data_IF_568763713980
#
_entry.id   IF_568763713980
#
_cell.length_a   1.000
_cell.length_b   1.000
_cell.length_c   1.000
_cell.angle_alpha   90.00
_cell.angle_beta   90.00
_cell.angle_gamma   90.00
#
_symmetry.space_group_name_H-M   'P 1'
#
loop_
_entity.id
_entity.type
_entity.pdbx_description
1 polymer ?
#
# COMPACT_ATOMS: atom_id res chain seq x y z
N UNK A 1 -25.29 -12.08 5.08
CA UNK A 1 -24.07 -10.99 4.81
C UNK A 1 -23.05 -11.13 6.02
N UNK A 2 -23.31 -10.82 7.45
CA UNK A 2 -22.53 -10.80 8.68
C UNK A 2 -21.25 -11.65 8.72
N UNK A 3 -21.98 -13.03 8.65
CA UNK A 3 -20.64 -13.99 9.15
C UNK A 3 -19.42 -14.15 7.94
N UNK A 4 -19.88 -14.38 6.73
CA UNK A 4 -18.89 -14.48 5.75
C UNK A 4 -18.26 -13.64 5.46
N UNK A 5 -18.61 -12.04 6.05
CA UNK A 5 -18.13 -11.05 5.70
C UNK A 5 -17.52 -10.65 6.24
N UNK A 6 -17.20 -10.75 7.85
CA UNK A 6 -16.41 -11.04 9.11
C UNK A 6 -15.31 -12.18 8.76
N UNK A 7 -15.17 -12.95 8.47
CA UNK A 7 -14.49 -13.95 8.35
C UNK A 7 -13.31 -13.27 6.82
N UNK A 8 -13.89 -12.47 5.89
CA UNK A 8 -13.04 -12.16 5.30
C UNK A 8 -11.92 -10.62 4.86
N UNK A 9 -12.96 -9.67 6.09
CA UNK A 9 -12.78 -8.63 6.31
C UNK A 9 -12.45 -8.39 7.72
N UNK A 10 -11.26 -8.30 7.98
CA UNK A 10 -11.11 -7.84 9.55
C UNK A 10 -11.50 -6.59 10.15
N UNK A 11 -12.00 -6.40 11.72
CA UNK A 11 -12.27 -4.89 11.66
C UNK A 11 -13.28 -4.35 10.65
N UNK A 12 -14.73 -4.66 10.83
CA UNK A 12 -15.38 -4.37 10.18
C UNK A 12 -16.72 -2.89 11.16
N UNK A 13 -17.39 -2.54 10.40
CA UNK A 13 -18.65 -1.47 10.94
C UNK A 13 -19.34 -2.56 11.79
N UNK A 14 -19.77 -2.25 12.90
CA UNK A 14 -21.00 -2.98 13.39
C UNK A 14 -22.29 -2.79 12.63
N UNK A 15 -22.71 -3.71 11.80
CA UNK A 15 -23.85 -3.54 11.20
C UNK A 15 -25.27 -4.28 11.52
N UNK A 16 -26.05 -3.51 11.47
CA UNK A 16 -27.53 -3.68 12.33
C UNK A 16 -28.01 -4.51 11.47
N UNK A 17 -28.81 -5.50 13.07
CA UNK A 17 -29.12 -6.98 12.74
C UNK A 17 -30.45 -6.63 12.06
N UNK A 18 -31.27 -7.10 11.19
CA UNK A 18 -32.62 -6.62 11.32
C UNK A 18 -33.10 -6.50 9.87
N UNK A 19 -34.57 -6.29 9.67
CA UNK A 19 -35.06 -5.92 8.43
C UNK A 19 -34.49 -4.31 8.12
N UNK A 20 -34.58 -3.77 7.20
CA UNK A 20 -34.26 -2.32 6.77
C UNK A 20 -35.14 -1.36 7.07
N UNK A 21 -36.63 -2.11 7.39
CA UNK A 21 -37.48 -1.40 7.91
C UNK A 21 -37.57 -0.97 9.56
N UNK A 22 -36.95 -2.22 10.45
CA UNK A 22 -35.92 -1.84 11.31
C UNK A 22 -35.87 -1.23 11.47
N UNK A 23 -34.68 -1.27 10.68
CA UNK A 23 -33.05 -0.38 11.19
C UNK A 23 -34.23 1.36 10.90
N UNK A 24 -34.54 1.75 9.84
CA UNK A 24 -35.52 3.22 10.08
C UNK A 24 -36.51 3.11 11.20
N UNK A 25 -37.09 2.31 11.78
CA UNK A 25 -37.83 2.43 12.99
C UNK A 25 -36.58 3.04 14.20
N UNK A 26 -35.81 2.34 14.17
CA UNK A 26 -34.64 3.12 15.05
C UNK A 26 -33.82 4.13 15.21
N UNK A 27 -33.84 4.45 13.39
CA UNK A 27 -33.31 5.60 13.03
C UNK A 27 -34.00 6.68 13.46
N UNK A 28 -35.58 6.61 13.43
CA UNK A 28 -36.18 7.73 13.13
C UNK A 28 -36.99 7.77 14.18
N UNK A 29 -37.29 6.53 15.14
CA UNK A 29 -38.32 7.03 16.66
C UNK A 29 -38.05 7.51 17.60
N UNK A 30 -36.56 7.91 17.91
CA UNK A 30 -36.31 8.46 19.24
C UNK A 30 -36.81 10.04 19.30
N UNK A 31 -37.65 10.21 20.38
CA UNK A 31 -37.84 11.29 20.66
C UNK A 31 -36.96 12.46 21.09
N UNK A 32 -35.99 12.49 21.20
CA UNK A 32 -34.61 13.05 21.34
C UNK A 32 -33.72 12.92 20.29
N UNK A 33 -33.94 14.16 19.98
CA UNK A 33 -33.21 14.69 18.37
C UNK A 33 -32.27 14.14 17.92
N UNK A 34 -30.97 14.38 19.10
CA UNK A 34 -30.04 14.30 19.03
C UNK A 34 -29.70 12.49 18.98
N UNK A 35 -30.35 11.70 19.16
CA UNK A 35 -30.46 9.68 19.50
C UNK A 35 -30.64 9.85 18.09
N UNK A 36 -31.18 10.83 16.67
CA UNK A 36 -31.51 10.13 15.82
C UNK A 36 -30.43 10.02 15.31
N UNK A 37 -30.02 9.00 14.31
CA UNK A 37 -28.95 8.55 13.52
C UNK A 37 -29.77 8.10 12.15
N UNK A 38 -29.28 8.70 10.87
CA UNK A 38 -29.48 8.35 9.27
C UNK A 38 -29.39 6.91 9.58
N UNK A 39 -29.91 6.29 8.88
CA UNK A 39 -29.56 4.98 8.04
C UNK A 39 -28.68 5.21 7.05
N UNK A 40 -27.70 4.36 6.79
CA UNK A 40 -27.32 4.01 5.74
C UNK A 40 -26.69 2.76 4.98
N UNK A 41 -27.16 2.69 4.27
CA UNK A 41 -27.78 1.31 3.49
C UNK A 41 -26.40 0.72 2.46
N UNK A 42 -25.77 -0.18 2.84
CA UNK A 42 -24.20 -0.14 1.86
C UNK A 42 -24.91 -1.84 0.99
N UNK A 43 -24.57 -1.83 0.02
CA UNK A 43 -25.01 -2.23 -1.09
C UNK A 43 -23.85 -2.93 -1.71
N UNK A 44 -23.77 -4.13 -1.46
CA UNK A 44 -22.38 -5.01 -1.49
C UNK A 44 -22.36 -6.06 -2.86
N UNK A 45 -21.75 -6.11 -4.23
CA UNK A 45 -21.66 -7.00 -4.69
C UNK A 45 -20.19 -7.86 -4.72
N UNK A 46 -19.94 -8.86 -4.50
CA UNK A 46 -18.54 -9.41 -4.63
C UNK A 46 -17.77 -9.76 -5.39
N UNK A 47 -18.39 -9.90 -7.02
CA UNK A 47 -17.80 -9.46 -8.02
C UNK A 47 -17.20 -8.31 -8.43
N UNK A 48 -17.79 -7.04 -7.95
CA UNK A 48 -17.31 -6.21 -8.03
C UNK A 48 -16.17 -5.65 -7.86
N UNK A 49 -14.99 -5.70 -8.17
CA UNK A 49 -13.80 -5.45 -8.08
C UNK A 49 -13.65 -4.41 -6.88
N UNK A 50 -14.38 -3.36 -7.04
CA UNK A 50 -14.17 -1.92 -6.43
C UNK A 50 -15.29 -2.33 -4.80
N UNK A 51 -16.23 -2.90 -5.25
CA UNK A 51 -16.50 -3.64 -3.69
C UNK A 51 -15.81 -4.41 -2.64
N UNK A 52 -14.58 -5.04 -2.99
CA UNK A 52 -14.01 -5.72 -2.34
C UNK A 52 -12.58 -4.45 -2.18
N UNK A 53 -12.22 -3.88 -2.88
CA UNK A 53 -10.94 -2.41 -2.68
C UNK A 53 -11.90 -1.57 -1.42
N UNK A 54 -13.25 -1.02 -1.40
CA UNK A 54 -14.07 -0.31 -1.16
C UNK A 54 -13.71 -1.13 0.75
N UNK A 55 -13.98 -2.26 0.98
CA UNK A 55 -14.32 -3.00 2.17
C UNK A 55 -12.59 -2.88 2.55
N UNK A 56 -12.10 -3.12 2.45
CA UNK A 56 -10.31 -3.50 2.52
C UNK A 56 -9.71 -2.01 2.79
N UNK A 57 -10.08 -0.89 2.04
CA UNK A 57 -9.42 0.30 1.74
C UNK A 57 -9.90 2.18 2.44
N UNK A 58 -11.18 1.48 2.71
CA UNK A 58 -12.32 2.57 2.99
C UNK A 58 -13.25 2.16 4.19
N UNK A 59 -13.88 1.04 4.21
CA UNK A 59 -14.84 0.96 5.01
C UNK A 59 -14.64 0.30 6.53
N UNK A 60 -13.16 -0.63 6.64
CA UNK A 60 -12.29 -1.36 7.26
C UNK A 60 -11.51 -0.48 7.62
N UNK A 61 -11.59 0.45 7.75
CA UNK A 61 -10.60 1.57 8.58
C UNK A 61 -10.48 1.74 10.17
N UNK A 62 -10.22 1.91 10.83
CA UNK A 62 -10.65 2.75 12.50
C UNK A 62 -11.35 3.42 12.38
N UNK A 63 -10.99 4.52 11.90
CA UNK A 63 -11.67 5.95 11.85
C UNK A 63 -12.68 5.89 10.99
N UNK A 64 -13.31 5.69 9.80
CA UNK A 64 -14.22 5.40 8.67
C UNK A 64 -15.45 4.19 10.47
N UNK A 65 -14.76 3.43 10.42
CA UNK A 65 -15.65 2.85 11.53
C UNK A 65 -16.56 3.29 12.56
N UNK A 66 -15.08 4.05 13.56
CA UNK A 66 -15.62 4.68 14.74
C UNK A 66 -16.96 5.41 13.83
N UNK A 67 -16.47 6.84 13.38
CA UNK A 67 -17.51 7.74 12.50
C UNK A 67 -19.30 7.08 12.18
N UNK A 68 -18.73 6.13 11.53
CA UNK A 68 -19.68 5.18 11.08
C UNK A 68 -21.23 4.64 12.14
N UNK A 69 -20.43 4.31 13.05
CA UNK A 69 -20.97 4.19 14.49
C UNK A 69 -21.77 5.13 15.34
N UNK A 70 -21.07 6.06 15.48
CA UNK A 70 -21.98 7.19 16.05
C UNK A 70 -22.45 7.83 15.13
N UNK A 71 -22.28 8.20 14.14
CA UNK A 71 -23.35 9.47 13.39
C UNK A 71 -24.13 8.19 12.65
N UNK A 72 -24.06 7.37 11.95
CA UNK A 72 -25.57 6.31 11.33
C UNK A 72 -26.02 4.80 11.44
N UNK A 73 -26.78 4.44 11.58
CA UNK A 73 -27.08 2.73 11.74
C UNK A 73 -27.07 2.17 9.85
N UNK A 74 -25.76 1.49 9.96
CA UNK A 74 -25.39 0.74 9.13
C UNK A 74 -25.66 -0.35 8.52
N UNK A 75 -27.05 -0.56 7.75
CA UNK A 75 -27.87 -1.68 6.79
C UNK A 75 -27.23 -2.23 5.96
N UNK A 76 -26.61 -3.72 6.08
CA UNK A 76 -25.66 -4.08 4.67
C UNK A 76 -26.33 -4.93 4.07
N UNK A 77 -26.53 -5.12 2.48
CA UNK A 77 -27.21 -5.58 1.50
C UNK A 77 -26.33 -6.54 0.88
N UNK A 78 -26.24 -7.61 0.51
CA UNK A 78 -25.51 -8.65 -0.35
C UNK A 78 -26.12 -8.84 -1.25
N UNK A 79 -26.12 -8.00 -2.97
CA UNK A 79 -26.74 -8.67 -3.93
C UNK A 79 -26.30 -9.04 -5.15
N UNK A 80 -25.63 -10.09 -4.53
CA UNK A 80 -24.07 -10.80 -5.22
C UNK A 80 -25.01 -12.03 -6.18
N UNK A 81 -25.95 -12.47 -5.20
CA UNK A 81 -27.53 -13.62 -5.91
C UNK A 81 -28.49 -12.76 -6.08
N UNK A 82 -28.82 -13.19 -7.55
CA UNK A 82 -30.37 -12.30 -8.03
C UNK A 82 -31.61 -12.73 -7.27
N UNK A 83 -31.16 -13.45 -6.67
CA UNK A 83 -32.78 -13.54 -5.77
C UNK A 83 -32.84 -12.45 -4.59
N UNK A 84 -31.51 -12.28 -3.91
CA UNK A 84 -31.40 -10.95 -2.92
C UNK A 84 -31.52 -9.79 -4.03
N UNK A 85 -31.08 -9.23 -4.98
CA UNK A 85 -31.15 -8.66 -5.79
C UNK A 85 -32.37 -8.19 -6.38
N UNK A 86 -33.13 -9.17 -6.76
CA UNK A 86 -34.97 -9.13 -6.40
C UNK A 86 -35.49 -8.55 -5.25
N UNK A 87 -35.43 -9.55 -4.15
CA UNK A 87 -35.79 -9.05 -3.01
C UNK A 87 -35.71 -7.43 -2.43
N UNK A 88 -34.29 -6.76 -2.59
CA UNK A 88 -33.85 -5.94 -2.79
C UNK A 88 -34.94 -5.13 -2.90
N UNK A 89 -34.82 -4.73 -4.08
CA UNK A 89 -35.18 -4.15 -5.04
C UNK A 89 -37.21 -3.82 -4.54
N UNK A 90 -37.60 -5.59 -4.51
CA UNK A 90 -39.01 -5.13 -4.14
C UNK A 90 -39.24 -4.81 -2.73
N UNK A 91 -38.26 -4.64 -1.68
CA UNK A 91 -38.81 -3.66 -0.15
C UNK A 91 -38.20 -2.49 -0.98
N UNK A 92 -37.62 -2.03 -1.71
CA UNK A 92 -37.00 -0.80 -2.18
C UNK A 92 -38.40 0.24 -2.66
N UNK A 93 -38.73 -0.55 -3.85
CA UNK A 93 -40.39 0.11 -4.31
C UNK A 93 -41.61 -0.16 -3.44
N UNK A 94 -41.38 -1.31 -2.64
CA UNK A 94 -42.30 -1.01 -1.47
C UNK A 94 -42.38 -0.02 -0.50
N UNK A 95 -41.07 0.34 -0.38
CA UNK A 95 -41.07 0.80 1.11
C UNK A 95 -40.99 2.88 1.02
N UNK A 96 -40.19 2.82 -0.33
CA UNK A 96 -39.87 3.80 -0.83
C UNK A 96 -40.27 4.51 -2.24
N UNK A 97 -41.05 3.38 -3.06
CA UNK A 97 -41.82 3.94 -3.56
C UNK A 97 -40.82 4.40 -5.32
N UNK A 98 -39.35 3.98 -4.91
CA UNK A 98 -38.27 4.74 -5.83
C UNK A 98 -37.72 3.96 -6.73
N UNK A 99 -37.18 4.17 -7.77
CA UNK A 99 -36.38 3.50 -9.20
C UNK A 99 -34.77 3.11 -8.99
N UNK A 100 -34.71 3.65 -7.61
CA UNK A 100 -32.72 3.78 -7.80
C UNK A 100 -32.19 2.18 -7.81
N UNK A 101 -32.77 1.72 -7.22
CA UNK A 101 -32.26 0.03 -7.47
C UNK A 101 -32.51 -0.93 -8.64
N UNK A 102 -33.46 -0.12 -9.64
CA UNK A 102 -33.88 -1.07 -10.89
C UNK A 102 -32.76 -1.42 -11.72
N UNK A 103 -31.56 -0.18 -11.70
CA UNK A 103 -30.54 -0.44 -12.83
C UNK A 103 -29.73 -1.46 -12.12
N UNK A 104 -29.53 -2.84 -12.74
CA UNK A 104 -28.03 -3.32 -12.47
C UNK A 104 -27.00 -3.15 -13.05
N UNK A 105 -26.27 -2.66 -12.76
CA UNK A 105 -24.37 -2.45 -13.56
C UNK A 105 -23.32 -3.25 -12.27
N UNK A 106 -22.81 -4.10 -12.40
CA UNK A 106 -22.00 -4.90 -11.50
C UNK A 106 -20.88 -3.65 -11.15
N UNK A 107 -20.47 -3.09 -12.10
CA UNK A 107 -18.98 -2.39 -12.05
C UNK A 107 -19.36 -0.94 -11.55
N UNK A 108 -20.88 -0.99 -10.86
CA UNK A 108 -21.64 0.10 -10.16
C UNK A 108 -21.46 0.61 -8.85
N UNK A 109 -20.96 -0.77 -8.48
CA UNK A 109 -20.88 -1.36 -7.34
C UNK A 109 -19.76 -0.81 -6.47
N UNK A 110 -19.65 -0.92 -5.12
CA UNK A 110 -20.94 -0.73 -4.01
C UNK A 110 -21.40 0.35 -4.62
N UNK A 111 -22.90 0.48 -3.67
CA UNK A 111 -23.61 1.25 -3.39
C UNK A 111 -24.10 1.94 -1.81
N UNK A 112 -23.73 3.04 -1.83
CA UNK A 112 -23.86 3.55 -0.28
C UNK A 112 -25.41 4.61 -0.55
N UNK A 113 -26.25 4.29 0.40
CA UNK A 113 -27.87 5.12 0.45
C UNK A 113 -27.96 5.49 1.26
N UNK A 114 -28.46 7.22 1.56
CA UNK A 114 -28.31 7.12 2.66
C UNK A 114 -30.23 7.60 2.72
N UNK A 115 -30.85 7.30 3.89
CA UNK A 115 -32.34 7.19 3.91
C UNK A 115 -32.44 8.32 4.98
N UNK A 116 -33.55 9.55 4.90
CA UNK A 116 -33.55 11.02 5.54
C UNK A 116 -35.19 10.35 5.98
N UNK A 117 -35.41 10.74 6.81
CA UNK A 117 -37.48 10.95 7.50
C UNK A 117 -37.31 12.18 6.51
N UNK A 118 -38.66 12.22 6.03
CA UNK A 118 -39.02 13.47 5.23
C UNK A 118 -40.85 13.86 6.45
N UNK A 119 -40.35 14.94 6.55
CA UNK A 119 -41.90 15.73 7.66
C UNK A 119 -42.93 16.53 6.36
N UNK A 120 -43.78 15.83 5.42
CA UNK A 120 -44.52 16.09 5.09
C UNK A 120 -45.90 16.89 5.99
N UNK A 121 -45.51 18.29 5.94
CA UNK A 121 -47.29 19.08 6.83
C UNK A 121 -48.06 18.13 5.29
N UNK A 122 -49.07 16.78 5.75
CA UNK A 122 -50.33 16.38 5.25
C UNK A 122 -50.85 16.81 6.02
N UNK A 123 -52.02 17.57 5.44
CA UNK A 123 -53.42 18.08 6.00
C UNK A 123 -54.57 16.97 5.96
N UNK A 124 -53.87 15.80 5.99
CA UNK A 124 -54.98 14.67 6.46
C UNK A 124 -54.37 13.48 6.73
N UNK A 125 -54.54 13.25 8.35
CA UNK A 125 -54.67 11.83 9.24
C UNK A 125 -54.08 10.65 8.66
N UNK A 126 -52.82 10.70 7.91
CA UNK A 126 -51.93 9.23 7.76
C UNK A 126 -50.54 9.48 8.79
N UNK A 127 -50.40 8.68 9.68
CA UNK A 127 -49.54 8.90 10.40
C UNK A 127 -48.18 8.32 9.71
N UNK A 128 -48.22 7.86 8.69
CA UNK A 128 -47.05 6.58 8.34
C UNK A 128 -45.56 7.54 8.24
N UNK A 129 -44.58 7.31 8.39
CA UNK A 129 -43.80 7.84 8.51
C UNK A 129 -43.02 8.11 6.51
N UNK A 130 -43.16 8.93 6.12
CA UNK A 130 -42.30 8.86 4.33
C UNK A 130 -40.82 9.16 4.44
N UNK A 131 -40.12 7.83 4.14
CA UNK A 131 -38.93 8.05 4.34
C UNK A 131 -38.06 8.66 2.68
N UNK A 132 -37.50 9.40 2.74
CA UNK A 132 -36.56 9.35 1.11
C UNK A 132 -35.50 8.67 1.30
N UNK A 133 -35.28 7.91 0.44
CA UNK A 133 -33.72 7.35 -0.17
C UNK A 133 -33.07 8.66 -0.89
N UNK A 134 -31.74 8.86 -0.45
CA UNK A 134 -30.34 9.39 -1.40
C UNK A 134 -29.96 8.63 -1.21
N UNK A 135 -29.42 8.53 -3.28
CA UNK A 135 -27.75 8.35 -3.15
C UNK A 135 -26.97 8.46 -2.91
N UNK A 136 -25.85 8.24 -2.11
CA UNK A 136 -25.25 9.50 -1.49
C UNK A 136 -24.02 8.94 -2.09
N UNK A 137 -24.07 7.32 -3.00
CA UNK A 137 -22.97 6.75 -3.49
C UNK A 137 -23.39 5.98 -4.30
N UNK A 138 -22.99 6.06 -5.63
CA UNK A 138 -23.20 5.28 -6.61
C UNK A 138 -21.80 4.80 -7.06
N UNK A 139 -20.95 4.09 -7.52
CA UNK A 139 -19.26 3.95 -7.25
C UNK A 139 -19.36 4.50 -9.23
N UNK A 140 -18.82 6.02 -9.39
CA UNK A 140 -17.96 7.02 -10.04
C UNK A 140 -17.33 7.06 -8.98
N UNK A 141 -15.98 7.08 -9.19
CA UNK A 141 -14.93 7.15 -8.32
C UNK A 141 -14.81 8.80 -7.86
N UNK A 142 -15.07 9.99 -9.61
CA UNK A 142 -15.31 11.24 -9.17
C UNK A 142 -16.40 11.79 -8.21
N UNK A 143 -17.60 10.99 -8.21
CA UNK A 143 -18.52 11.59 -7.85
C UNK A 143 -18.42 11.27 -6.37
N UNK A 144 -17.92 10.00 -5.47
CA UNK A 144 -17.49 9.86 -4.22
C UNK A 144 -17.04 10.80 -3.80
N UNK A 145 -15.53 11.18 -4.51
CA UNK A 145 -15.42 12.47 -3.52
C UNK A 145 -15.98 13.47 -3.43
N UNK A 146 -16.34 13.78 -4.78
CA UNK A 146 -17.03 15.35 -4.23
C UNK A 146 -18.19 15.08 -3.54
N UNK A 147 -18.98 13.94 -3.51
CA UNK A 147 -20.11 14.14 -2.39
C UNK A 147 -19.30 13.89 -0.70
N UNK A 148 -18.34 13.31 -0.48
CA UNK A 148 -17.68 13.47 0.41
C UNK A 148 -17.70 15.02 1.33
N UNK A 149 -16.74 15.44 0.34
CA UNK A 149 -16.59 17.02 0.70
C UNK A 149 -17.36 17.88 1.11
N UNK A 150 -19.12 17.51 0.28
CA UNK A 150 -20.07 18.32 0.73
C UNK A 150 -21.09 17.71 1.71
N UNK A 151 -20.74 16.79 2.37
CA UNK A 151 -21.29 15.79 3.31
C UNK A 151 -20.81 15.29 4.78
N UNK A 152 -19.76 14.71 4.49
CA UNK A 152 -18.71 14.44 5.66
C UNK A 152 -18.09 15.18 5.84
N UNK A 153 -17.74 15.41 6.94
CA UNK A 153 -17.00 16.48 7.66
C UNK A 153 -15.63 16.60 7.34
N UNK A 154 -14.58 17.76 7.29
CA UNK A 154 -13.28 17.54 6.69
C UNK A 154 -12.32 16.98 7.29
N UNK A 155 -12.64 16.43 8.30
CA UNK A 155 -11.63 14.94 9.54
C UNK A 155 -11.82 13.84 8.19
N UNK A 156 -13.29 13.38 7.94
CA UNK A 156 -12.67 12.53 6.89
C UNK A 156 -12.40 12.55 5.74
N UNK A 157 -12.18 13.42 5.28
CA UNK A 157 -11.53 13.50 3.68
C UNK A 157 -10.22 13.70 3.93
N UNK A 158 -9.59 14.25 5.31
CA UNK A 158 -7.88 14.10 5.57
C UNK A 158 -8.04 12.62 6.20
N UNK A 159 -8.49 11.99 6.30
CA UNK A 159 -8.49 10.39 7.07
C UNK A 159 -8.45 9.43 5.42
N UNK A 160 -9.51 9.98 4.55
CA UNK A 160 -9.78 8.95 3.21
C UNK A 160 -8.10 9.44 2.47
N UNK A 161 -7.97 10.99 2.45
CA UNK A 161 -6.56 11.34 1.62
C UNK A 161 -5.30 11.15 2.26
N UNK A 162 -5.42 10.55 3.40
CA UNK A 162 -4.05 10.10 4.08
C UNK A 162 -3.67 8.10 3.82
N UNK A 163 -5.04 7.53 3.18
CA UNK A 163 -5.01 6.19 2.72
C UNK A 163 -5.25 5.69 1.28
N UNK A 164 -5.16 6.78 0.42
CA UNK A 164 -4.51 7.08 -0.85
C UNK A 164 -3.60 7.00 -1.22
N UNK A 165 -3.36 6.27 -2.62
CA UNK A 165 -2.35 6.63 -3.19
C UNK A 165 -2.08 8.02 -3.61
N UNK A 166 -1.19 8.94 -3.91
CA UNK A 166 -1.11 10.35 -4.74
C UNK A 166 -1.79 10.18 -6.40
N UNK A 167 -1.99 9.01 -7.07
CA UNK A 167 -2.64 8.82 -8.35
C UNK A 167 -3.85 8.70 -8.02
N UNK A 168 -4.71 7.90 -6.98
CA UNK A 168 -5.85 7.78 -6.60
C UNK A 168 -6.57 9.48 -5.96
N UNK A 169 -5.72 9.73 -5.30
CA UNK A 169 -5.73 11.04 -4.69
C UNK A 169 -6.09 12.06 -5.95
N UNK A 170 -5.28 12.35 -6.66
CA UNK A 170 -4.68 13.26 -8.21
C UNK A 170 -6.21 12.68 -8.98
N UNK A 171 -6.36 11.75 -9.15
CA UNK A 171 -7.63 11.54 -9.90
C UNK A 171 -9.04 11.74 -9.38
N UNK A 172 -9.12 11.75 -7.81
CA UNK A 172 -10.17 11.92 -6.62
C UNK A 172 -10.71 13.29 -6.49
N UNK A 173 -9.16 14.26 -6.51
CA UNK A 173 -9.93 15.44 -6.21
C UNK A 173 -9.22 16.42 -7.18
N UNK A 174 -9.50 16.20 -8.52
CA UNK A 174 -8.51 17.20 -9.55
C UNK A 174 -8.43 18.83 -9.11
N UNK A 175 -9.42 19.22 -8.48
CA UNK A 175 -9.92 20.55 -8.43
C UNK A 175 -9.52 20.96 -6.72
N UNK A 176 -9.34 20.10 -5.65
CA UNK A 176 -9.40 20.37 -4.38
C UNK A 176 -8.19 19.78 -3.95
N UNK A 177 -7.05 19.09 -4.63
CA UNK A 177 -6.32 18.54 -4.04
C UNK A 177 -4.90 19.16 -3.05
N UNK A 178 -5.09 20.64 -4.01
CA UNK A 178 -4.06 21.57 -3.42
C UNK A 178 -3.94 22.28 -2.12
N UNK A 179 -5.45 22.47 -1.94
CA UNK A 179 -5.82 23.06 -0.59
C UNK A 179 -5.60 22.08 0.52
N UNK A 180 -5.32 21.00 -0.08
CA UNK A 180 -4.95 19.75 0.83
C UNK A 180 -4.03 19.35 1.02
N UNK A 181 -2.86 19.48 0.09
CA UNK A 181 -1.46 19.15 0.44
C UNK A 181 -0.68 20.87 0.64
N UNK A 182 -1.51 21.61 0.38
CA UNK A 182 -0.58 22.78 1.39
C UNK A 182 -0.80 22.99 2.19
N UNK A 183 -1.98 22.26 3.31
CA UNK A 183 -2.10 22.56 4.53
C UNK A 183 -1.61 21.69 5.69
N UNK A 184 -0.73 20.33 4.72
CA UNK A 184 -0.10 19.38 5.30
C UNK A 184 1.54 19.56 5.29
N UNK A 185 2.03 19.32 5.81
CA UNK A 185 3.38 19.03 5.95
C UNK A 185 3.94 17.78 5.38
N UNK A 186 2.67 17.32 4.46
CA UNK A 186 2.82 15.88 3.58
C UNK A 186 3.96 16.20 2.69
N UNK A 187 4.97 15.09 2.89
CA UNK A 187 5.71 14.25 2.14
C UNK A 187 5.03 13.71 0.72
N UNK A 188 4.64 14.82 -0.33
CA UNK A 188 4.25 14.33 -1.45
C UNK A 188 4.99 13.44 -2.29
N UNK A 189 4.51 12.13 -2.71
CA UNK A 189 5.24 11.18 -3.52
C UNK A 189 4.59 11.38 -4.85
N UNK A 190 5.25 11.90 -5.77
CA UNK A 190 5.74 12.30 -7.20
C UNK A 190 5.79 10.97 -8.43
N UNK A 191 4.15 10.21 -8.42
CA UNK A 191 4.34 9.22 -9.45
C UNK A 191 4.13 9.09 -11.09
N UNK A 192 5.24 9.06 -11.78
CA UNK A 192 5.07 9.40 -13.39
C UNK A 192 5.12 10.99 -13.67
N UNK A 193 6.24 11.58 -13.39
CA UNK A 193 5.93 12.72 -14.12
C UNK A 193 6.02 13.57 -14.95
N UNK A 194 6.02 12.63 -16.33
CA UNK A 194 6.08 12.61 -17.61
C UNK A 194 4.05 12.77 -18.39
N UNK A 195 3.23 13.16 -16.71
CA UNK A 195 1.67 13.13 -17.41
C UNK A 195 1.60 14.28 -17.31
N UNK A 196 1.17 14.89 -18.83
CA UNK A 196 0.78 16.60 -18.83
C UNK A 196 -0.21 17.23 -17.52
N UNK A 197 -0.67 16.53 -16.88
CA UNK A 197 -1.51 16.89 -15.52
C UNK A 197 -0.44 16.85 -13.84
N UNK A 198 0.60 16.17 -14.10
CA UNK A 198 1.17 16.31 -12.99
C UNK A 198 2.14 17.28 -13.10
N UNK A 199 2.56 18.20 -14.62
CA UNK A 199 3.44 19.27 -14.81
C UNK A 199 2.37 20.45 -14.42
N UNK A 200 1.13 20.47 -14.36
CA UNK A 200 0.41 21.41 -14.04
C UNK A 200 0.07 21.38 -12.17
N UNK A 201 0.00 20.28 -11.59
CA UNK A 201 0.01 19.98 -10.10
C UNK A 201 2.03 20.76 -9.67
N UNK A 202 3.04 20.18 -10.76
CA UNK A 202 3.95 20.18 -10.19
C UNK A 202 4.88 22.15 -9.93
N UNK A 203 3.71 22.93 -11.26
CA UNK A 203 4.24 24.12 -11.31
C UNK A 203 3.37 24.55 -9.91
N UNK A 204 2.46 23.90 -9.22
CA UNK A 204 1.88 25.01 -7.83
C UNK A 204 2.44 24.32 -6.92
N UNK A 205 3.55 23.30 -6.83
CA UNK A 205 4.10 22.86 -5.28
C UNK A 205 5.40 23.82 -5.25
N UNK A 206 5.60 24.42 -4.11
CA UNK A 206 6.93 24.93 -4.09
C UNK A 206 8.00 24.00 -3.50
N UNK A 207 9.41 24.11 -4.03
CA UNK A 207 10.22 23.42 -4.01
C UNK A 207 10.81 22.24 -2.70
N UNK A 208 10.18 22.95 -1.23
CA UNK A 208 10.50 22.53 -0.17
C UNK A 208 9.41 21.77 0.35
N UNK A 209 8.19 21.22 -0.48
CA UNK A 209 6.70 20.22 -0.13
C UNK A 209 7.10 19.12 -0.65
N UNK A 210 8.20 18.91 -1.95
CA UNK A 210 8.19 17.71 -2.49
C UNK A 210 9.94 16.94 -1.38
N UNK A 211 9.91 16.20 -0.64
CA UNK A 211 10.34 15.09 0.24
C UNK A 211 11.35 13.79 -0.64
N UNK A 212 9.71 13.31 -1.67
CA UNK A 212 10.04 12.10 -2.03
C UNK A 212 10.03 11.84 -3.58
N UNK A 213 10.50 10.89 -4.46
CA UNK A 213 9.86 11.45 -5.94
C UNK A 213 9.88 9.69 -5.97
N UNK A 214 9.04 9.22 -6.59
CA UNK A 214 8.80 7.76 -7.83
C UNK A 214 8.73 8.14 -9.24
N UNK A 215 9.88 7.88 -9.69
CA UNK A 215 9.74 8.08 -11.59
C UNK A 215 10.02 6.31 -12.17
N UNK A 216 9.47 6.52 -13.13
CA UNK A 216 9.35 5.35 -13.84
C UNK A 216 10.16 5.48 -14.77
N UNK A 217 11.49 4.74 -15.33
CA UNK A 217 12.73 5.45 -16.07
C UNK A 217 12.17 4.55 -17.18
N UNK A 218 11.61 5.28 -18.41
CA UNK A 218 11.70 4.52 -19.95
C UNK A 218 13.37 4.82 -20.10
N UNK A 219 13.47 4.27 -21.63
CA UNK A 219 14.41 4.29 -22.35
C UNK A 219 15.01 5.95 -22.78
N UNK A 220 13.86 6.86 -22.92
CA UNK A 220 13.73 7.83 -23.52
C UNK A 220 13.65 9.13 -22.42
N UNK A 221 13.60 9.11 -21.49
CA UNK A 221 13.42 10.17 -20.20
C UNK A 221 14.60 11.26 -20.73
N UNK A 222 14.07 12.16 -21.33
CA UNK A 222 14.58 13.70 -21.27
C UNK A 222 15.34 13.99 -20.13
N UNK A 223 16.62 14.89 -20.60
CA UNK A 223 17.41 15.90 -19.40
C UNK A 223 16.21 16.76 -19.64
N UNK A 224 15.30 16.71 -20.04
CA UNK A 224 14.27 17.82 -19.84
C UNK A 224 13.34 17.72 -18.62
N UNK A 225 12.61 16.41 -18.42
CA UNK A 225 12.28 15.83 -17.43
C UNK A 225 12.66 16.07 -16.27
N UNK A 226 13.38 15.93 -16.29
CA UNK A 226 15.12 16.30 -15.39
C UNK A 226 15.29 17.84 -14.82
N UNK A 227 15.01 18.43 -15.76
CA UNK A 227 15.09 19.73 -15.28
C UNK A 227 13.73 20.16 -14.75
N UNK A 228 12.82 19.80 -14.97
CA UNK A 228 11.56 20.37 -14.09
C UNK A 228 11.77 19.60 -12.54
N UNK A 229 12.83 19.03 -12.45
CA UNK A 229 12.52 18.65 -11.15
C UNK A 229 13.36 19.31 -10.31
N UNK A 230 14.38 19.62 -10.83
CA UNK A 230 15.50 20.18 -10.30
C UNK A 230 15.37 21.21 -9.26
N UNK A 231 14.29 22.05 -9.43
CA UNK A 231 13.80 23.06 -8.52
C UNK A 231 13.43 22.20 -6.99
N UNK A 232 13.22 21.06 -6.95
CA UNK A 232 12.92 19.87 -5.87
C UNK A 232 14.28 19.88 -4.98
N UNK A 233 14.85 20.72 -4.70
CA UNK A 233 16.30 20.20 -3.80
C UNK A 233 15.87 19.82 -2.72
N UNK A 234 14.88 19.95 -1.92
CA UNK A 234 14.44 18.93 -0.94
C UNK A 234 14.41 17.66 -0.82
N UNK A 235 14.29 16.93 -1.95
CA UNK A 235 14.04 15.66 -2.15
C UNK A 235 15.13 15.07 -1.24
N UNK A 236 15.11 13.66 -0.15
CA UNK A 236 15.59 12.89 0.61
C UNK A 236 15.42 11.39 0.12
N UNK A 237 14.41 11.33 -0.67
CA UNK A 237 14.28 10.31 -0.92
C UNK A 237 13.51 10.19 -2.54
N UNK A 238 14.34 8.86 -3.00
CA UNK A 238 13.96 8.60 -4.54
C UNK A 238 13.14 7.18 -4.90
N UNK A 239 12.85 7.57 -5.80
CA UNK A 239 12.58 5.57 -5.96
C UNK A 239 12.60 5.36 -7.41
N UNK A 240 13.15 4.68 -8.09
CA UNK A 240 13.32 4.36 -9.57
C UNK A 240 12.88 3.06 -10.14
N UNK A 241 11.56 3.10 -10.99
CA UNK A 241 10.78 1.73 -11.89
C UNK A 241 11.67 1.53 -12.62
N UNK A 242 12.21 0.20 -12.68
CA UNK A 242 12.82 -0.27 -14.28
C UNK A 242 14.19 0.50 -14.20
N UNK A 243 15.00 0.93 -13.52
CA UNK A 243 16.02 1.30 -13.67
C UNK A 243 17.24 0.60 -14.71
N UNK A 244 17.45 1.46 -16.08
CA UNK A 244 18.16 0.60 -16.62
C UNK A 244 20.01 1.02 -17.06
N UNK A 245 19.96 2.41 -17.03
CA UNK A 245 21.18 3.22 -17.40
C UNK A 245 21.74 3.60 -15.96
N UNK A 246 22.64 2.49 -15.68
CA UNK A 246 23.17 2.82 -14.07
C UNK A 246 23.77 3.87 -13.84
N UNK A 247 24.96 4.66 -15.42
CA UNK A 247 25.55 5.86 -15.69
C UNK A 247 24.83 6.85 -15.18
N UNK A 248 23.67 6.85 -15.68
CA UNK A 248 22.91 7.99 -15.60
C UNK A 248 22.12 8.56 -14.06
N UNK A 249 22.83 7.62 -12.80
CA UNK A 249 22.30 7.74 -12.16
C UNK A 249 22.84 8.70 -11.15
N UNK A 250 23.86 9.31 -11.74
CA UNK A 250 24.98 10.65 -11.31
C UNK A 250 24.20 11.50 -11.48
N UNK A 251 23.07 12.26 -12.31
CA UNK A 251 22.72 13.17 -12.90
C UNK A 251 21.55 13.46 -11.64
N UNK A 252 21.26 12.43 -10.72
CA UNK A 252 20.01 12.03 -10.23
C UNK A 252 21.08 12.97 -8.82
N UNK A 253 22.46 12.56 -8.71
CA UNK A 253 23.19 13.04 -7.93
C UNK A 253 22.94 14.52 -7.40
N UNK A 254 23.42 15.39 -8.57
CA UNK A 254 23.79 16.29 -9.10
C UNK A 254 22.53 17.55 -8.76
N UNK A 255 21.46 16.61 -9.08
CA UNK A 255 20.11 17.83 -8.91
C UNK A 255 19.48 17.30 -7.69
N UNK A 256 19.54 16.00 -6.57
CA UNK A 256 18.70 15.97 -5.79
C UNK A 256 20.29 15.85 -4.34
N UNK A 257 20.89 17.19 -3.93
CA UNK A 257 22.12 16.80 -3.64
C UNK A 257 21.60 16.20 -1.51
N UNK A 258 20.21 16.62 -1.50
CA UNK A 258 20.19 16.04 0.27
C UNK A 258 19.65 14.59 0.08
N UNK A 259 19.46 13.72 -1.34
CA UNK A 259 18.77 12.59 -1.17
C UNK A 259 19.85 11.79 -0.22
N UNK A 260 19.20 11.15 0.75
CA UNK A 260 19.36 10.12 1.70
C UNK A 260 19.10 8.52 1.76
N UNK A 261 17.85 8.48 0.70
CA UNK A 261 17.31 7.21 0.08
C UNK A 261 17.06 6.91 -0.84
N UNK A 262 17.36 5.91 -1.24
CA UNK A 262 17.61 5.49 -2.80
C UNK A 262 16.68 4.23 -2.65
N UNK A 263 15.85 3.77 -3.46
CA UNK A 263 15.28 2.40 -3.39
C UNK A 263 14.78 2.35 -5.32
N UNK A 264 15.34 0.95 -5.59
CA UNK A 264 14.93 0.43 -6.84
C UNK A 264 13.85 -0.35 -7.08
N UNK A 265 12.82 -0.51 -8.31
CA UNK A 265 11.93 -1.50 -8.26
C UNK A 265 12.50 -1.61 -9.70
N UNK A 266 12.29 -3.26 -9.72
CA UNK A 266 12.62 -3.77 -11.12
C UNK A 266 11.50 -4.90 -11.28
N UNK A 267 10.84 -4.84 -12.48
CA UNK A 267 9.40 -5.60 -13.10
C UNK A 267 10.10 -7.06 -13.27
N UNK A 268 11.40 -7.05 -13.75
CA UNK A 268 12.30 -8.17 -14.14
C UNK A 268 13.67 -8.75 -12.86
N UNK A 269 14.35 -9.49 -13.34
CA UNK A 269 15.16 -10.12 -12.11
C UNK A 269 16.75 -9.30 -12.80
N UNK A 270 17.13 -8.78 -11.76
CA UNK A 270 18.10 -8.06 -11.95
C UNK A 270 19.43 -8.56 -12.06
N UNK A 271 19.78 -8.10 -12.96
CA UNK A 271 21.11 -9.02 -13.32
C UNK A 271 22.89 -8.16 -11.92
N UNK A 272 23.45 -9.31 -11.41
CA UNK A 272 23.99 -9.19 -10.39
C UNK A 272 25.07 -8.07 -10.86
N UNK A 273 25.86 -8.30 -12.38
CA UNK A 273 26.31 -7.08 -12.82
C UNK A 273 25.84 -5.39 -12.48
N UNK A 274 24.95 -5.25 -12.95
CA UNK A 274 23.79 -4.21 -12.59
C UNK A 274 23.87 -4.20 -11.25
N UNK A 275 23.86 -5.02 -10.58
CA UNK A 275 23.46 -4.83 -9.15
C UNK A 275 24.78 -4.09 -8.22
N UNK A 276 25.52 -4.78 -8.78
CA UNK A 276 27.53 -4.37 -8.26
C UNK A 276 27.52 -3.01 -9.35
N UNK A 277 27.23 -2.64 -10.14
CA UNK A 277 27.50 -1.52 -11.06
C UNK A 277 26.82 -0.84 -10.30
N UNK A 278 25.19 -0.70 -9.26
CA UNK A 278 24.43 0.33 -9.11
C UNK A 278 25.39 0.53 -7.63
N UNK A 279 25.85 -0.56 -6.57
CA UNK A 279 26.58 0.06 -5.49
C UNK A 279 27.69 0.87 -6.16
N UNK A 280 28.76 0.90 -6.54
CA UNK A 280 29.70 1.79 -7.53
C UNK A 280 29.41 3.19 -7.31
N UNK A 281 28.05 3.26 -7.98
CA UNK A 281 27.74 4.38 -8.38
C UNK A 281 27.26 5.23 -7.04
N UNK A 282 26.50 4.55 -6.28
CA UNK A 282 26.07 5.02 -4.78
C UNK A 282 27.24 6.02 -4.05
N UNK A 283 26.28 7.23 -4.20
CA UNK A 283 26.70 7.96 -3.57
C UNK A 283 26.72 8.58 -1.99
N UNK A 284 27.99 8.61 -0.99
CA UNK A 284 28.27 8.98 0.25
C UNK A 284 27.03 9.40 0.93
N UNK A 285 26.00 10.44 0.89
CA UNK A 285 25.18 10.82 1.20
C UNK A 285 23.65 9.73 1.43
N UNK A 286 23.74 8.56 0.49
CA UNK A 286 23.05 7.46 0.98
C UNK A 286 23.09 6.89 1.78
N UNK A 287 22.38 7.17 3.00
CA UNK A 287 22.00 5.93 4.06
C UNK A 287 20.97 5.26 3.88
N UNK A 288 20.08 5.16 3.14
CA UNK A 288 18.79 3.70 3.04
C UNK A 288 19.09 3.59 1.86
N UNK A 289 19.35 2.18 1.11
CA UNK A 289 19.20 1.52 0.24
C UNK A 289 18.25 0.56 -0.23
N UNK A 290 17.40 0.56 -1.23
CA UNK A 290 16.47 -0.43 -1.16
C UNK A 290 16.46 -1.00 -2.75
N UNK A 291 15.72 -2.45 -2.54
CA UNK A 291 15.83 -2.89 -3.73
C UNK A 291 14.89 -3.96 -3.98
N UNK A 292 14.07 -3.64 -4.66
CA UNK A 292 12.80 -4.88 -4.99
C UNK A 292 13.06 -5.18 -6.48
N UNK A 293 13.04 -6.73 -6.51
CA UNK A 293 12.99 -7.34 -7.88
C UNK A 293 12.63 -8.39 -7.48
N UNK A 294 11.44 -9.32 -8.53
CA UNK A 294 11.55 -10.32 -8.42
C UNK A 294 12.34 -11.53 -8.22
N UNK A 295 13.48 -11.41 -9.09
CA UNK A 295 14.55 -11.95 -8.95
C UNK A 295 16.26 -11.59 -8.64
N UNK A 296 17.29 -12.03 -8.71
CA UNK A 296 18.52 -11.74 -9.03
C UNK A 296 19.57 -12.91 -9.82
N UNK A 297 20.51 -12.54 -10.38
CA UNK A 297 21.10 -13.27 -11.54
C UNK A 297 22.25 -13.97 -10.44
N UNK A 298 22.38 -15.13 -10.69
CA UNK A 298 23.19 -15.81 -9.11
C UNK A 298 24.86 -15.53 -9.62
N UNK A 299 25.79 -15.68 -8.92
CA UNK A 299 27.26 -14.68 -9.32
C UNK A 299 27.91 -15.96 -9.64
N UNK A 300 27.61 -17.16 -10.23
CA UNK A 300 28.76 -18.41 -10.24
C UNK A 300 29.67 -18.09 -11.38
N UNK A 301 29.25 -17.23 -12.20
CA UNK A 301 30.09 -17.05 -13.53
C UNK A 301 30.95 -15.92 -13.53
N UNK A 302 30.89 -15.12 -12.48
CA UNK A 302 31.70 -13.85 -12.01
C UNK A 302 32.31 -13.54 -10.73
N UNK A 303 32.55 -14.61 -9.65
CA UNK A 303 32.86 -14.72 -8.57
C UNK A 303 34.17 -14.02 -8.26
N UNK A 304 35.17 -14.01 -9.39
CA UNK A 304 36.32 -13.25 -9.69
C UNK A 304 36.22 -11.95 -9.66
N UNK A 305 35.07 -11.30 -10.53
CA UNK A 305 34.94 -9.98 -10.34
C UNK A 305 34.56 -9.23 -8.86
N UNK A 306 33.85 -10.05 -8.23
CA UNK A 306 33.16 -9.46 -7.06
C UNK A 306 34.60 -8.60 -5.98
N UNK A 307 35.44 -9.29 -6.04
CA UNK A 307 36.37 -8.54 -5.64
C UNK A 307 37.22 -6.84 -5.68
N UNK A 308 36.78 -6.62 -6.82
CA UNK A 308 37.46 -5.30 -7.07
C UNK A 308 36.80 -4.07 -7.18
N UNK A 309 35.71 -4.44 -6.01
CA UNK A 309 34.63 -3.02 -5.86
C UNK A 309 35.33 -2.28 -5.14
N UNK A 310 36.17 -1.31 -5.98
CA UNK A 310 37.06 0.02 -5.26
C UNK A 310 36.47 1.28 -4.35
N UNK A 311 35.11 1.25 -5.16
CA UNK A 311 34.27 2.39 -4.18
C UNK A 311 32.86 2.10 -3.44
N UNK A 312 33.09 0.90 -3.03
CA UNK A 312 31.43 0.95 -2.20
C UNK A 312 31.51 2.36 -1.57
N UNK A 313 29.72 2.83 -1.41
CA UNK A 313 29.37 3.57 -0.39
C UNK A 313 29.29 2.83 1.05
N UNK A 314 30.35 3.04 1.81
CA UNK A 314 30.24 2.50 3.12
C UNK A 314 29.30 2.98 4.10
N UNK A 315 28.75 4.22 3.82
CA UNK A 315 27.29 5.34 4.38
C UNK A 315 26.49 4.35 4.52
N UNK A 316 25.92 3.29 3.86
CA UNK A 316 24.56 2.57 4.19
C UNK A 316 24.56 1.99 5.24
N UNK A 317 23.43 2.79 5.89
CA UNK A 317 22.77 2.13 7.51
C UNK A 317 21.76 1.30 7.32
N UNK A 318 20.65 1.00 6.56
CA UNK A 318 19.84 0.80 5.77
C UNK A 318 19.47 -0.14 4.69
N UNK A 319 20.11 -1.57 4.34
CA UNK A 319 19.38 -2.05 3.55
C UNK A 319 18.35 -3.33 3.13
N UNK A 320 17.39 -2.53 2.35
CA UNK A 320 16.39 -3.68 2.39
C UNK A 320 16.28 -4.31 1.15
N UNK A 321 16.13 -5.93 0.92
CA UNK A 321 16.14 -6.54 -0.42
C UNK A 321 15.17 -7.13 -0.61
N UNK A 322 14.20 -6.50 -1.32
CA UNK A 322 12.71 -7.22 -2.02
C UNK A 322 12.82 -8.43 -3.15
N UNK A 323 12.36 -9.68 -2.86
CA UNK A 323 12.64 -11.06 -3.75
C UNK A 323 10.33 -11.78 -3.65
N UNK A 324 9.83 -10.75 -3.27
CA UNK A 324 8.36 -11.38 -2.96
C UNK A 324 7.97 -11.80 -4.30
N UNK A 325 8.06 -11.28 -5.00
CA UNK A 325 7.16 -10.97 -6.51
C UNK A 325 7.88 -12.40 -7.68
N UNK A 326 8.62 -13.35 -6.90
CA UNK A 326 9.01 -14.31 -7.71
C UNK A 326 9.02 -15.58 -6.88
N UNK A 327 8.05 -16.33 -7.50
CA UNK A 327 8.52 -18.09 -7.95
C UNK A 327 10.02 -18.53 -7.60
N UNK A 328 10.58 -18.32 -7.10
CA UNK A 328 12.20 -19.31 -7.65
C UNK A 328 11.84 -20.35 -9.30
N UNK A 329 12.73 -19.97 -9.75
CA UNK A 329 12.55 -20.23 -11.44
C UNK A 329 12.63 -21.90 -11.04
N UNK A 330 11.91 -23.05 -11.50
CA UNK A 330 12.41 -24.38 -10.91
C UNK A 330 13.40 -24.63 -11.96
N UNK A 331 14.40 -23.71 -12.80
CA UNK A 331 15.22 -24.08 -14.14
C UNK A 331 15.98 -23.06 -13.82
N UNK A 332 16.42 -22.40 -13.50
CA UNK A 332 18.00 -22.06 -13.54
C UNK A 332 18.96 -22.91 -12.92
N UNK A 333 19.88 -23.21 -13.74
CA UNK A 333 20.83 -24.82 -13.38
C UNK A 333 21.36 -24.31 -12.07
N UNK A 334 21.93 -22.92 -11.76
CA UNK A 334 22.26 -22.75 -10.78
C UNK A 334 21.82 -23.18 -9.07
N UNK A 335 20.56 -22.83 -9.37
CA UNK A 335 19.51 -23.09 -8.26
C UNK A 335 19.09 -24.57 -7.70
N UNK A 336 19.46 -25.34 -9.14
CA UNK A 336 19.46 -26.76 -8.51
C UNK A 336 20.87 -27.37 -8.04
N UNK A 337 21.65 -26.78 -7.95
CA UNK A 337 23.26 -26.83 -7.83
C UNK A 337 23.53 -26.54 -6.13
N UNK A 338 23.10 -25.00 -5.79
CA UNK A 338 23.14 -24.75 -4.85
C UNK A 338 22.26 -23.37 -4.21
N UNK A 339 21.00 -24.15 -3.36
CA UNK A 339 20.16 -23.16 -2.89
C UNK A 339 20.38 -21.78 -2.25
N UNK A 340 21.91 -21.80 -1.48
CA UNK A 340 22.58 -20.86 -1.28
C UNK A 340 22.80 -20.00 -1.69
N UNK A 341 22.95 -20.04 -3.25
CA UNK A 341 23.58 -18.95 -4.00
C UNK A 341 23.26 -17.70 -4.37
N UNK A 342 21.75 -17.67 -3.59
CA UNK A 342 20.65 -16.27 -3.49
C UNK A 342 21.57 -15.61 -2.07
N UNK A 343 21.64 -15.94 -1.28
CA UNK A 343 22.30 -15.57 -0.10
C UNK A 343 23.28 -15.13 -0.21
N UNK A 344 24.30 -15.98 -0.71
CA UNK A 344 25.68 -16.02 -1.00
C UNK A 344 25.87 -14.53 -1.59
N UNK A 345 24.85 -14.15 -2.81
CA UNK A 345 25.30 -13.14 -3.84
C UNK A 345 24.58 -11.77 -2.40
N UNK A 346 23.74 -12.02 -2.22
CA UNK A 346 23.07 -10.52 -0.80
C UNK A 346 24.37 -10.73 0.25
N UNK A 347 24.69 -11.63 0.74
CA UNK A 347 26.09 -11.35 1.41
C UNK A 347 27.53 -10.40 0.78
N UNK A 348 27.74 -11.17 0.11
CA UNK A 348 29.01 -10.72 -1.23
C UNK A 348 28.57 -9.06 -1.55
N UNK A 349 27.32 -8.59 -1.88
CA UNK A 349 26.96 -7.46 -1.61
C UNK A 349 27.42 -6.18 -0.21
N UNK A 350 26.47 -7.16 0.44
CA UNK A 350 26.61 -6.56 2.04
C UNK A 350 27.81 -6.59 2.53
N UNK A 351 29.12 -7.24 2.28
CA UNK A 351 30.40 -6.71 2.86
C UNK A 351 30.98 -5.49 1.93
N UNK A 352 30.39 -4.97 1.60
CA UNK A 352 30.98 -3.59 1.09
C UNK A 352 30.26 -2.13 1.99
N UNK A 353 29.34 -2.46 2.65
CA UNK A 353 28.54 -1.60 3.14
C UNK A 353 28.76 -1.58 4.65
N UNK A 354 30.04 -1.10 5.13
CA UNK A 354 30.60 -1.14 6.74
C UNK A 354 29.97 -0.70 7.42
N UNK A 355 28.77 0.17 6.89
CA UNK A 355 27.99 0.92 8.45
C UNK A 355 26.68 0.38 8.23
N UNK A 356 26.38 -0.77 8.07
CA UNK A 356 25.12 -1.24 7.91
C UNK A 356 24.60 -1.56 9.50
N UNK A 357 23.87 -1.12 9.94
CA UNK A 357 22.76 -1.34 11.00
C UNK A 357 21.99 -2.17 11.00
N UNK A 358 21.31 -2.00 9.48
CA UNK A 358 19.78 -2.56 9.40
C UNK A 358 19.57 -3.83 8.69
N UNK A 359 19.35 -4.53 8.28
CA UNK A 359 19.40 -5.60 6.81
C UNK A 359 17.92 -6.22 7.50
N UNK A 360 17.29 -5.85 6.13
CA UNK A 360 15.79 -6.27 6.16
C UNK A 360 15.82 -7.13 4.64
N UNK A 361 15.59 -8.35 5.02
CA UNK A 361 15.27 -9.75 3.24
C UNK A 361 13.88 -9.69 3.12
N UNK A 362 13.20 -9.69 1.87
CA UNK A 362 11.73 -10.26 1.97
C UNK A 362 11.58 -11.15 0.73
N UNK A 363 11.13 -12.29 1.11
CA UNK A 363 11.56 -13.21 0.56
C UNK A 363 9.69 -14.43 0.56
N UNK A 364 9.54 -14.91 0.18
CA UNK A 364 8.63 -16.00 -0.34
C UNK A 364 8.70 -17.07 0.39
N UNK A 365 7.62 -18.10 1.02
CA UNK A 365 7.67 -19.15 2.22
C UNK A 365 8.48 -19.96 1.69
N UNK A 366 8.02 -20.50 0.23
CA UNK A 366 9.34 -21.67 -1.04
C UNK A 366 10.78 -21.38 -0.21
N UNK A 367 11.19 -20.12 -0.47
CA UNK A 367 12.38 -19.88 -0.24
C UNK A 367 13.24 -20.02 1.43
N UNK A 368 12.09 -19.80 2.58
CA UNK A 368 12.68 -20.21 3.64
C UNK A 368 14.32 -21.18 4.11
N UNK A 369 13.40 -21.89 3.30
CA UNK A 369 14.41 -23.31 3.80
C UNK A 369 16.03 -23.21 3.48
N UNK A 370 16.05 -22.49 2.03
CA UNK A 370 17.23 -22.43 1.53
C UNK A 370 17.87 -20.93 1.91
N UNK A 371 17.72 -20.23 2.86
CA UNK A 371 18.16 -18.79 3.25
C UNK A 371 18.35 -19.29 5.28
N UNK A 372 17.66 -20.33 5.21
CA UNK A 372 18.34 -20.85 6.88
C UNK A 372 19.18 -21.52 7.00
N UNK A 373 20.54 -20.71 6.34
CA UNK A 373 21.71 -21.65 6.67
C UNK A 373 22.51 -20.49 7.60
N UNK A 374 22.91 -21.65 8.52
CA UNK A 374 23.35 -20.75 9.54
C UNK A 374 25.01 -20.09 9.76
N UNK A 375 25.45 -20.79 8.64
CA UNK A 375 27.14 -20.64 8.09
C UNK A 375 26.96 -18.95 7.38
N UNK A 376 26.10 -18.94 6.20
CA UNK A 376 26.05 -17.94 5.58
C UNK A 376 25.57 -16.36 6.65
N UNK A 377 24.85 -16.66 7.57
CA UNK A 377 24.50 -15.75 8.32
C UNK A 377 25.73 -15.24 8.95
N UNK A 378 25.90 -16.20 10.12
CA UNK A 378 27.56 -16.35 10.66
C UNK A 378 28.61 -14.96 9.44
N UNK A 379 28.66 -15.35 8.29
CA UNK A 379 29.54 -15.11 7.31
C UNK A 379 29.26 -13.14 7.21
N UNK A 380 27.45 -13.24 7.11
CA UNK A 380 27.69 -12.43 6.70
C UNK A 380 27.45 -11.01 7.91
N UNK A 381 27.11 -11.41 9.11
CA UNK A 381 27.56 -10.85 10.21
C UNK A 381 29.20 -10.21 10.94
N UNK A 382 29.99 -11.34 10.19
CA UNK A 382 31.30 -10.96 10.51
C UNK A 382 31.80 -9.55 9.73
N UNK A 383 31.13 -9.26 8.57
CA UNK A 383 31.55 -8.47 7.14
C UNK A 383 30.95 -6.60 7.93
N UNK A 384 29.84 -7.06 8.76
CA UNK A 384 29.11 -6.05 8.96
C UNK A 384 29.19 -6.07 10.90
N UNK A 385 30.58 -4.96 11.29
CA UNK A 385 30.59 -5.10 12.27
C UNK A 385 29.66 -3.84 13.85
N UNK A 386 28.80 -3.26 12.94
CA UNK A 386 27.88 -2.71 12.92
C UNK A 386 26.48 -2.92 13.02
N UNK A 387 25.90 -3.96 12.15
CA UNK A 387 24.89 -4.61 12.39
C UNK A 387 24.26 -4.99 13.80
N UNK A 388 22.91 -4.16 13.61
CA UNK A 388 22.25 -4.21 14.71
C UNK A 388 20.94 -5.23 14.79
N UNK A 389 20.18 -4.95 13.33
CA UNK A 389 18.92 -5.97 13.42
C UNK A 389 19.43 -5.89 12.15
N UNK A 390 18.72 -7.76 11.77
CA UNK A 390 18.35 -8.12 10.72
C UNK A 390 16.72 -8.90 10.57
N UNK A 391 16.43 -8.66 9.98
CA UNK A 391 14.86 -8.51 9.29
C UNK A 391 14.60 -9.69 8.48
N UNK A 392 13.95 -10.88 8.39
CA UNK A 392 13.41 -11.70 7.50
C UNK A 392 11.90 -11.80 7.24
N UNK A 393 11.10 -11.33 6.35
CA UNK A 393 9.86 -10.89 6.20
C UNK A 393 9.65 -12.22 5.30
N UNK A 394 8.75 -13.15 5.70
CA UNK A 394 8.33 -14.17 4.53
C UNK A 394 6.70 -14.19 3.92
N UNK A 395 6.85 -13.91 3.16
CA UNK A 395 5.27 -13.85 2.04
C UNK A 395 4.53 -15.61 2.42
N UNK A 396 3.72 -15.73 3.00
CA UNK A 396 2.89 -17.00 2.67
C UNK A 396 2.10 -17.22 3.93
N UNK A 397 1.05 -18.19 3.59
CA UNK A 397 -0.15 -18.37 4.53
C UNK A 397 0.77 -19.51 5.32
N UNK A 398 1.68 -20.16 5.67
CA UNK A 398 1.96 -20.45 6.92
C UNK A 398 2.66 -20.15 7.72
N UNK A 399 2.94 -20.77 8.61
CA UNK A 399 3.23 -20.79 10.06
C UNK A 399 4.63 -21.35 9.88
N UNK A 400 5.57 -21.23 10.48
CA UNK A 400 6.93 -21.63 10.83
C UNK A 400 6.19 -23.12 11.61
N UNK A 401 6.88 -23.61 10.87
CA UNK A 401 6.86 -25.47 11.87
C UNK A 401 8.27 -25.49 12.75
N UNK A 402 7.96 -26.58 13.82
CA UNK A 402 8.94 -26.94 14.63
C UNK A 402 10.61 -27.20 14.00
N UNK A 403 10.54 -27.61 13.14
CA UNK A 403 11.89 -27.36 12.23
C UNK A 403 12.70 -26.22 11.81
N UNK A 404 11.65 -25.27 11.31
CA UNK A 404 12.39 -23.68 11.12
C UNK A 404 12.22 -23.43 12.07
N UNK A 405 11.50 -23.43 13.23
CA UNK A 405 11.83 -22.28 14.39
C UNK A 405 13.06 -22.65 15.16
N UNK A 406 13.01 -24.26 14.95
CA UNK A 406 14.47 -24.59 15.56
C UNK A 406 15.74 -23.75 14.89
N UNK A 407 15.61 -23.79 13.97
CA UNK A 407 16.97 -23.38 12.95
C UNK A 407 17.01 -21.61 13.15
N UNK A 408 15.92 -21.21 13.17
CA UNK A 408 15.69 -19.23 13.48
C UNK A 408 16.25 -19.20 15.06
N UNK A 409 16.07 -20.12 16.02
CA UNK A 409 16.55 -19.78 17.20
C UNK A 409 18.14 -20.18 17.04
N UNK A 410 18.61 -21.50 16.43
CA UNK A 410 20.30 -21.57 16.29
C UNK A 410 21.12 -20.29 15.15
N UNK A 411 20.01 -20.18 14.65
CA UNK A 411 20.92 -18.60 13.79
C UNK A 411 20.89 -17.37 14.98
N UNK A 412 19.91 -17.02 15.80
CA UNK A 412 19.85 -15.85 16.65
C UNK A 412 20.99 -16.41 17.47
N UNK A 413 20.92 -17.29 17.73
CA UNK A 413 21.71 -17.72 19.23
C UNK A 413 23.62 -17.68 18.74
N UNK A 414 23.64 -17.67 17.99
CA UNK A 414 24.75 -18.06 16.88
C UNK A 414 25.40 -16.32 16.37
N UNK A 415 24.38 -15.65 16.23
CA UNK A 415 24.40 -14.54 15.44
C UNK A 415 24.77 -13.36 17.27
N UNK A 416 24.13 -13.90 18.26
CA UNK A 416 24.07 -13.04 19.68
C UNK A 416 25.65 -13.94 19.94
N UNK A 417 26.15 -14.32 19.46
CA UNK A 417 27.45 -15.43 20.17
C UNK A 417 28.79 -14.29 19.43
N UNK A 418 28.32 -13.68 18.47
CA UNK A 418 29.55 -13.06 17.40
C UNK A 418 29.01 -11.08 17.50
N UNK A 419 27.98 -10.85 18.12
CA UNK A 419 27.87 -9.68 18.42
C UNK A 419 26.14 -9.00 19.15
N UNK A 420 26.59 -9.20 20.29
CA UNK A 420 25.57 -9.25 21.56
C UNK A 420 24.57 -8.24 21.37
N UNK A 421 24.66 -7.22 19.94
CA UNK A 421 23.66 -6.67 20.04
C UNK A 421 23.13 -6.64 18.64
N UNK A 422 22.94 -7.99 18.12
CA UNK A 422 22.33 -8.22 16.71
C UNK A 422 21.47 -9.10 17.15
N UNK A 423 19.79 -8.33 16.58
CA UNK A 423 18.54 -8.54 16.40
C UNK A 423 18.44 -9.87 15.31
N UNK A 424 17.65 -10.93 15.44
CA UNK A 424 17.66 -11.55 14.24
C UNK A 424 15.78 -11.96 14.32
N UNK A 425 15.23 -11.04 13.63
CA UNK A 425 13.99 -11.51 13.71
C UNK A 425 13.12 -11.88 12.58
N UNK A 426 12.46 -13.12 12.75
CA UNK A 426 11.60 -13.57 11.14
C UNK A 426 9.87 -13.59 11.60
N UNK A 427 9.58 -12.79 10.48
CA UNK A 427 7.83 -12.27 10.52
C UNK A 427 7.05 -12.92 9.29
N UNK A 428 5.93 -13.56 9.38
CA UNK A 428 5.52 -14.52 8.44
C UNK A 428 4.45 -13.62 8.42
N UNK A 429 4.06 -13.04 7.47
CA UNK A 429 2.65 -12.49 6.84
C UNK A 429 1.73 -13.24 5.72
#
# INVERSE_FOLDING_TARGET
MSRRFYERYYDCPGFYVGSLINACEVAFSPTVIEERRPVLVYVHHDRSMFSNIFCHRILCSATIIDYLLENYIVWPCDVTLEVNRNMLANIWQEVFHDQLLNEFDEKKYPKLIGIKRIVQEQQNGSLAPDYQPVLLLEYDVLAFYRNIETRFGKKIILEIVKNLTLNDAINAFSNNILPLLSQQETKVEICDPSSLFINTMLQKLTPEQVVSLRLTTSWYRTQEELSRLTRFTNVISLSLLNFQDIRSIEIYRTNFPRLTSLCFWYDNELNFTVFRELLQYLWYSIKRFEVHCPGNFCSHADQDQCNNLLFANYNIEYFLFDLSTFPLPPTSDCTKQLPSCFLMTAIDLIKYMLNLRYFQLITNIDSISKLLDLNEWVRMTSYCSRLTKITLRVLGRMKADDEMSQKIVEIQNALCTLSQNTQFQVIFN
#
